data_IF_815513618298
#
_entry.id   IF_815513618298
#
_cell.length_a   1.000
_cell.length_b   1.000
_cell.length_c   1.000
_cell.angle_alpha   90.00
_cell.angle_beta   90.00
_cell.angle_gamma   90.00
#
_symmetry.space_group_name_H-M   'P 1'
#
loop_
_entity.id
_entity.type
_entity.pdbx_description
1 polymer ?
#
# COMPACT_ATOMS: atom_id res chain seq x y z
N UNK A 1 7.66 -15.27 -14.62
CA UNK A 1 7.57 -13.68 -14.41
C UNK A 1 6.22 -13.80 -13.99
N UNK A 2 5.81 -13.50 -12.76
CA UNK A 2 4.99 -12.91 -11.49
C UNK A 2 5.33 -11.35 -12.16
N UNK A 3 4.29 -10.95 -12.77
CA UNK A 3 4.48 -9.27 -12.92
C UNK A 3 4.05 -8.74 -11.77
N UNK A 4 4.71 -7.77 -10.70
CA UNK A 4 4.48 -6.74 -10.09
C UNK A 4 3.43 -6.35 -10.15
N UNK A 5 2.43 -6.69 -9.31
CA UNK A 5 0.91 -5.54 -9.60
C UNK A 5 1.28 -3.78 -8.89
N UNK A 6 1.21 -3.33 -9.64
CA UNK A 6 1.44 -1.61 -9.77
C UNK A 6 0.08 -1.69 -8.63
N UNK A 7 0.11 -1.00 -7.80
CA UNK A 7 -1.21 0.42 -7.12
C UNK A 7 -1.87 1.24 -8.40
N UNK A 8 -3.30 0.68 -8.80
CA UNK A 8 -3.75 1.39 -9.79
C UNK A 8 -4.17 2.43 -9.02
N UNK A 9 -3.82 3.76 -9.39
CA UNK A 9 -3.94 5.01 -8.84
C UNK A 9 -5.75 5.45 -9.23
N UNK A 10 -5.94 4.83 -9.98
CA UNK A 10 -7.47 5.34 -10.40
C UNK A 10 -8.33 4.20 -10.43
N UNK A 11 -8.19 3.11 -9.99
CA UNK A 11 -9.26 2.09 -9.28
C UNK A 11 -10.19 2.62 -8.36
N UNK A 12 -9.97 3.75 -7.32
CA UNK A 12 -10.71 4.24 -6.92
C UNK A 12 -11.13 5.59 -6.85
N UNK A 13 -11.98 5.80 -6.36
CA UNK A 13 -12.55 7.37 -6.26
C UNK A 13 -11.88 7.92 -5.44
N UNK A 14 -11.24 9.51 -5.75
CA UNK A 14 -10.90 10.18 -4.23
C UNK A 14 -11.99 10.95 -3.40
N UNK A 15 -13.01 9.91 -2.81
CA UNK A 15 -14.35 10.31 -2.33
C UNK A 15 -14.47 9.42 -0.97
N UNK A 16 -14.65 9.94 0.04
CA UNK A 16 -14.49 9.32 1.69
C UNK A 16 -15.67 8.25 1.49
N UNK A 17 -16.55 8.32 0.77
CA UNK A 17 -17.10 6.52 1.03
C UNK A 17 -17.02 5.78 -0.18
N UNK A 18 -16.13 5.98 -0.99
CA UNK A 18 -15.61 4.98 -1.95
C UNK A 18 -13.91 4.69 -1.09
N UNK A 19 -13.37 5.48 -0.44
CA UNK A 19 -11.95 4.80 0.56
C UNK A 19 -12.61 3.92 1.22
N UNK A 20 -13.46 4.87 2.30
CA UNK A 20 -14.55 3.66 3.46
C UNK A 20 -14.44 2.40 2.68
N UNK A 21 -15.29 2.22 1.37
CA UNK A 21 -16.05 0.78 0.47
C UNK A 21 -14.51 -0.05 0.33
N UNK A 22 -13.58 0.39 -0.52
CA UNK A 22 -12.09 -0.03 -0.85
C UNK A 22 -11.30 -0.55 0.85
N UNK A 23 -11.50 0.45 1.73
CA UNK A 23 -10.80 0.04 3.15
C UNK A 23 -11.85 -1.72 3.69
N UNK A 24 -13.23 -1.61 3.74
CA UNK A 24 -14.20 -2.75 3.84
C UNK A 24 -13.02 -4.27 3.66
N UNK A 25 -12.26 -4.12 3.08
CA UNK A 25 -11.23 -5.55 2.89
C UNK A 25 -10.00 -5.42 3.86
N UNK A 26 -9.54 -4.55 4.62
CA UNK A 26 -8.63 -4.41 5.31
C UNK A 26 -9.19 -3.66 6.84
N UNK A 27 -9.95 -4.57 7.54
CA UNK A 27 -10.65 -4.08 9.03
C UNK A 27 -9.82 -3.30 10.15
N UNK A 28 -8.75 -3.26 9.87
CA UNK A 28 -7.58 -2.51 10.86
C UNK A 28 -7.85 -1.41 10.03
N UNK A 29 -7.29 -1.05 8.98
CA UNK A 29 -7.37 0.58 8.29
C UNK A 29 -8.18 1.10 8.14
N UNK A 30 -9.73 0.43 7.67
CA UNK A 30 -11.05 0.74 8.28
C UNK A 30 -10.71 1.43 9.44
N UNK A 31 -10.62 1.22 10.46
CA UNK A 31 -10.27 1.24 12.00
C UNK A 31 -10.22 2.82 12.08
N UNK A 32 -8.49 2.74 11.76
CA UNK A 32 -7.76 3.58 11.73
C UNK A 32 -8.51 5.06 10.89
N UNK A 33 -9.11 4.94 9.61
CA UNK A 33 -9.65 5.89 8.55
C UNK A 33 -10.45 6.40 9.53
N UNK A 34 -11.86 5.42 9.80
CA UNK A 34 -13.08 6.15 11.13
C UNK A 34 -12.44 7.03 12.18
N UNK A 35 -11.38 6.50 12.91
CA UNK A 35 -10.90 7.49 13.56
C UNK A 35 -10.29 8.75 12.86
N UNK A 36 -9.70 8.65 12.51
CA UNK A 36 -9.05 10.20 11.74
C UNK A 36 -10.12 10.86 11.09
N UNK A 37 -10.60 10.25 10.35
CA UNK A 37 -12.10 10.49 9.97
C UNK A 37 -13.04 11.53 11.07
N UNK A 38 -13.35 10.66 12.20
CA UNK A 38 -14.23 11.21 13.57
C UNK A 38 -13.81 12.41 13.86
N UNK A 39 -12.45 12.35 13.68
CA UNK A 39 -11.37 13.52 15.10
C UNK A 39 -11.69 14.56 13.40
N UNK A 40 -11.20 14.90 12.50
CA UNK A 40 -11.52 15.74 11.76
C UNK A 40 -13.15 16.20 11.48
N UNK A 41 -13.71 15.49 11.93
CA UNK A 41 -14.93 16.04 11.89
C UNK A 41 -15.60 16.87 13.10
N UNK A 42 -14.56 16.74 14.31
CA UNK A 42 -14.92 16.93 15.03
C UNK A 42 -15.07 18.29 15.50
N UNK A 43 -14.03 18.80 14.42
CA UNK A 43 -14.19 20.30 14.23
C UNK A 43 -14.56 21.46 13.23
N UNK A 44 -14.96 20.27 12.40
CA UNK A 44 -16.10 20.47 11.13
C UNK A 44 -15.35 20.91 10.14
N UNK A 45 -13.77 21.21 10.32
CA UNK A 45 -12.84 21.73 9.29
C UNK A 45 -12.87 20.93 7.81
N UNK A 46 -13.40 21.33 6.28
CA UNK A 46 -13.23 20.74 5.66
C UNK A 46 -11.69 20.78 4.99
N UNK A 47 -11.07 21.66 5.40
CA UNK A 47 -9.38 21.31 4.86
C UNK A 47 -9.27 19.97 5.53
N UNK A 48 -9.15 19.68 7.07
CA UNK A 48 -8.81 18.45 7.74
C UNK A 48 -9.82 16.87 6.92
N UNK A 49 -10.66 17.54 6.60
CA UNK A 49 -11.35 16.03 5.96
C UNK A 49 -10.77 15.74 4.55
N UNK A 50 -10.63 16.76 3.74
CA UNK A 50 -9.77 16.58 2.74
C UNK A 50 -8.33 16.01 3.07
N UNK A 51 -7.66 16.19 3.81
CA UNK A 51 -6.28 15.67 4.36
C UNK A 51 -6.89 14.61 4.77
N UNK A 52 -7.45 13.83 5.21
CA UNK A 52 -7.97 12.52 5.82
C UNK A 52 -7.91 12.10 4.63
N UNK A 53 -8.71 12.08 3.48
CA UNK A 53 -9.26 12.17 2.07
C UNK A 53 -8.04 11.38 1.70
N UNK A 54 -7.10 12.63 1.55
CA UNK A 54 -5.90 12.48 1.04
C UNK A 54 -4.70 11.62 1.59
N UNK A 55 -4.72 11.44 2.85
CA UNK A 55 -4.11 10.65 3.69
C UNK A 55 -4.18 9.01 2.78
N UNK A 56 -5.35 8.72 2.96
CA UNK A 56 -6.06 7.40 2.93
C UNK A 56 -6.37 6.42 1.70
N UNK A 57 -6.35 7.78 0.56
CA UNK A 57 -6.41 7.72 -0.89
C UNK A 57 -5.59 6.78 -1.73
N UNK A 58 -4.48 6.39 -1.33
CA UNK A 58 -3.30 5.21 -1.61
C UNK A 58 -3.53 4.26 -1.21
N UNK A 59 -3.63 4.56 -0.01
CA UNK A 59 -4.08 2.86 0.88
C UNK A 59 -5.81 2.23 0.35
N UNK A 60 -6.26 3.25 -0.25
CA UNK A 60 -8.13 3.02 -0.82
C UNK A 60 -7.69 2.40 -2.06
N UNK A 61 -6.79 3.05 -3.52
CA UNK A 61 -6.48 2.41 -4.19
C UNK A 61 -5.57 1.09 -4.02
N UNK A 62 -4.85 1.12 -3.23
CA UNK A 62 -4.50 -0.34 -3.01
C UNK A 62 -4.92 -1.31 -2.53
N UNK A 63 -6.38 -1.04 -1.89
CA UNK A 63 -6.93 -2.09 -1.70
C UNK A 63 -8.66 -2.69 -2.58
N UNK A 64 -8.45 -1.51 -3.68
CA UNK A 64 -9.04 -1.48 -4.45
C UNK A 64 -8.43 -2.38 -5.92
N UNK A 65 -7.60 -1.75 -6.38
CA UNK A 65 -6.52 -3.11 -6.71
C UNK A 65 -6.57 -4.26 -7.12
N UNK A 66 -7.49 -5.02 -7.96
CA UNK A 66 -7.41 -6.50 -8.12
C UNK A 66 -5.85 -7.44 -7.50
N UNK A 67 -5.99 -8.31 -6.66
CA UNK A 67 -4.60 -8.67 -7.09
C UNK A 67 -3.24 -8.54 -5.90
N UNK A 68 -3.19 -6.85 -5.51
CA UNK A 68 -2.10 -6.23 -4.88
C UNK A 68 -2.41 -6.69 -3.66
N UNK A 69 -3.68 -6.67 -2.78
CA UNK A 69 -3.22 -7.41 -1.13
C UNK A 69 -3.22 -8.68 -1.37
N UNK A 70 -3.69 -9.60 -2.36
CA UNK A 70 -3.24 -10.79 -2.11
C UNK A 70 -1.78 -11.32 -2.20
N UNK A 71 -0.95 -10.53 -3.49
CA UNK A 71 0.54 -10.28 -3.43
C UNK A 71 1.27 -9.97 -2.01
N UNK A 72 0.66 -8.56 -1.78
CA UNK A 72 1.18 -8.60 -0.43
C UNK A 72 1.26 -9.32 1.02
N UNK A 73 0.21 -10.14 0.87
CA UNK A 73 -0.06 -10.89 1.72
C UNK A 73 0.66 -12.08 1.74
N UNK A 74 0.70 -12.61 0.10
CA UNK A 74 1.67 -13.87 -0.01
C UNK A 74 3.09 -13.44 0.63
N UNK A 75 3.88 -12.18 0.31
CA UNK A 75 4.60 -12.03 -0.05
C UNK A 75 5.52 -11.80 1.90
N UNK A 76 4.35 -11.22 2.62
CA UNK A 76 4.07 -11.19 3.91
C UNK A 76 4.23 -12.44 4.66
N UNK A 77 3.90 -13.71 4.06
CA UNK A 77 3.65 -14.45 4.61
C UNK A 77 4.95 -15.56 3.68
N UNK A 78 5.48 -14.85 2.81
CA UNK A 78 6.64 -16.07 2.69
C UNK A 78 7.90 -15.27 3.59
N UNK A 79 7.79 -14.58 3.85
CA UNK A 79 8.68 -13.47 4.48
C UNK A 79 8.64 -13.95 6.38
N UNK A 80 7.36 -14.29 6.83
CA UNK A 80 6.93 -14.91 8.02
C UNK A 80 7.54 -16.24 8.28
N UNK A 81 7.65 -16.76 6.92
CA UNK A 81 8.08 -18.35 6.92
C UNK A 81 9.49 -18.61 6.65
N UNK A 82 10.14 -17.58 6.26
CA UNK A 82 11.39 -17.32 6.18
C UNK A 82 11.56 -17.43 4.90
N UNK A 83 10.97 -17.22 3.94
CA UNK A 83 11.02 -17.82 2.36
C UNK A 83 11.29 -16.20 1.95
N UNK A 84 12.70 -16.01 1.61
CA UNK A 84 12.71 -14.79 0.87
C UNK A 84 13.51 -14.97 -0.34
N UNK A 85 13.54 -16.55 -0.79
CA UNK A 85 13.83 -16.69 -2.21
C UNK A 85 13.37 -15.68 -3.61
N UNK A 86 14.42 -14.76 -4.28
CA UNK A 86 13.87 -14.16 -5.17
C UNK A 86 13.20 -12.25 -4.82
N UNK A 87 13.58 -12.04 -3.19
CA UNK A 87 12.94 -10.88 -2.48
C UNK A 87 14.46 -9.90 -3.34
N UNK A 88 13.89 -8.74 -3.19
CA UNK A 88 14.71 -7.57 -3.66
C UNK A 88 14.75 -6.31 -2.68
N UNK A 89 15.75 -6.60 -1.66
CA UNK A 89 15.74 -5.28 -1.06
C UNK A 89 16.44 -4.49 -0.84
N UNK A 90 15.90 -2.69 -1.28
CA UNK A 90 16.91 -1.58 -2.03
C UNK A 90 17.52 -0.94 -0.95
N UNK A 91 18.41 -0.62 -0.38
CA UNK A 91 19.39 0.63 0.19
C UNK A 91 18.78 1.70 -0.06
N UNK A 92 19.51 2.58 0.97
CA UNK A 92 19.23 3.66 0.69
C UNK A 92 19.90 4.73 -0.61
N UNK A 93 21.23 4.07 -1.10
CA UNK A 93 21.82 4.24 -2.02
C UNK A 93 21.35 3.85 -3.84
N UNK A 94 20.31 3.00 -3.55
CA UNK A 94 19.40 2.55 -4.51
C UNK A 94 19.63 1.26 -4.96
N UNK A 95 20.85 0.45 -3.87
CA UNK A 95 21.80 -0.82 -4.72
C UNK A 95 20.91 -2.01 -3.92
N UNK A 96 20.15 -3.17 -4.89
CA UNK A 96 19.55 -4.36 -4.99
C UNK A 96 20.37 -5.05 -4.10
N UNK A 97 19.53 -5.73 -3.52
CA UNK A 97 20.33 -6.75 -1.99
C UNK A 97 19.70 -8.40 -2.20
N UNK A 98 19.92 -9.35 -2.26
CA UNK A 98 18.93 -10.36 -1.45
C UNK A 98 18.78 -10.60 0.01
N UNK A 99 17.91 -11.30 0.68
CA UNK A 99 18.10 -11.59 2.07
C UNK A 99 19.21 -11.91 2.48
N UNK A 100 19.99 -12.66 2.27
CA UNK A 100 21.52 -12.90 2.62
C UNK A 100 22.76 -11.63 2.38
N UNK A 101 22.21 -10.63 2.07
CA UNK A 101 22.98 -9.66 1.33
C UNK A 101 24.16 -10.16 0.61
N UNK A 102 23.83 -10.93 -0.73
CA UNK A 102 24.27 -10.63 -1.34
C UNK A 102 23.64 -9.91 -2.99
N UNK A 103 24.52 -8.51 -3.86
CA UNK A 103 24.19 -7.51 -4.54
C UNK A 103 23.30 -8.53 -5.76
N UNK A 104 22.01 -8.30 -6.04
CA UNK A 104 21.29 -8.49 -7.32
C UNK A 104 21.44 -7.85 -8.55
N UNK A 105 21.96 -7.97 -9.46
CA UNK A 105 22.13 -7.14 -10.56
C UNK A 105 20.86 -7.34 -11.49
N UNK A 106 19.86 -5.74 -10.81
CA UNK A 106 18.63 -5.29 -11.42
C UNK A 106 18.97 -4.60 -12.47
N UNK A 107 18.71 -4.93 -13.69
CA UNK A 107 19.28 -3.96 -14.40
C UNK A 107 18.96 -2.66 -14.50
N UNK A 108 19.06 -1.84 -15.42
CA UNK A 108 18.70 -0.45 -15.32
C UNK A 108 17.44 0.03 -15.22
N UNK A 109 17.03 0.47 -14.01
CA UNK A 109 15.75 1.35 -13.95
C UNK A 109 15.80 2.21 -14.69
N UNK A 110 15.18 2.19 -15.65
CA UNK A 110 14.70 3.74 -16.40
C UNK A 110 13.67 4.75 -15.83
N UNK A 111 14.13 5.30 -15.41
CA UNK A 111 12.59 6.61 -14.54
C UNK A 111 12.02 6.77 -15.64
#
# INVERSE_FOLDING_TARGET
>A
MDREIEVDRTACERTPDAIRTALQRRPDWLQYFEQDWLSAAADFDRAELDRVVDKWFPFACACATPGYLDQVEQMAKRLAEGDTEGMVFWDAEGNAYDAENHPINVGPVTA
#
